data_IF_325780716214
#
_entry.id   IF_325780716214
#
_cell.length_a   1.000
_cell.length_b   1.000
_cell.length_c   1.000
_cell.angle_alpha   90.00
_cell.angle_beta   90.00
_cell.angle_gamma   90.00
#
_symmetry.space_group_name_H-M   'P 1'
#
loop_
_entity.id
_entity.type
_entity.pdbx_description
1 polymer ?
#
# COMPACT_ATOMS: atom_id res chain seq x y z
N UNK A 1 13.38 39.16 -40.25
CA UNK A 1 12.78 38.03 -40.77
C UNK A 1 13.47 36.86 -40.15
N UNK A 2 13.01 36.10 -40.13
CA UNK A 2 14.03 34.31 -39.62
C UNK A 2 13.47 33.25 -40.09
N UNK A 3 13.79 32.50 -41.02
CA UNK A 3 13.49 31.38 -41.50
C UNK A 3 13.14 30.27 -40.73
N UNK A 4 12.04 29.30 -40.75
CA UNK A 4 11.20 28.22 -40.23
C UNK A 4 12.36 27.05 -41.15
N UNK A 5 13.15 26.45 -40.37
CA UNK A 5 13.85 24.93 -40.43
C UNK A 5 12.67 23.80 -40.49
N UNK A 6 12.68 23.67 -41.67
CA UNK A 6 11.63 22.44 -41.53
C UNK A 6 11.67 21.20 -41.20
N UNK A 7 12.36 20.39 -40.29
CA UNK A 7 12.64 19.12 -40.41
C UNK A 7 11.79 18.21 -40.49
N UNK A 8 11.62 17.65 -41.55
CA UNK A 8 11.01 16.18 -41.87
C UNK A 8 10.63 15.22 -41.15
N UNK A 9 9.09 15.24 -40.68
CA UNK A 9 8.65 14.22 -39.59
C UNK A 9 9.09 12.57 -39.78
N UNK A 10 9.80 12.20 -38.99
CA UNK A 10 10.29 11.21 -38.45
C UNK A 10 9.05 10.23 -38.64
N UNK A 11 8.87 8.96 -39.52
CA UNK A 11 8.50 7.85 -39.64
C UNK A 11 8.42 7.05 -38.65
N UNK A 12 7.47 7.37 -37.61
CA UNK A 12 6.87 6.55 -36.43
C UNK A 12 6.50 5.09 -37.01
N UNK A 13 6.31 4.25 -36.75
CA UNK A 13 5.37 2.89 -37.34
C UNK A 13 4.20 2.77 -36.15
N UNK A 14 3.30 3.11 -36.54
CA UNK A 14 1.98 2.90 -36.46
C UNK A 14 1.12 2.30 -35.36
N UNK A 15 2.03 1.29 -34.53
CA UNK A 15 1.86 0.36 -33.61
C UNK A 15 1.41 1.39 -32.27
N UNK A 16 0.20 1.05 -31.89
CA UNK A 16 -0.50 1.43 -31.16
C UNK A 16 -0.23 1.22 -29.75
N UNK A 17 0.71 1.17 -29.16
CA UNK A 17 1.68 1.02 -27.42
C UNK A 17 0.02 1.37 -26.39
N UNK A 18 0.07 -0.49 -26.13
CA UNK A 18 -0.93 -0.36 -25.08
C UNK A 18 -0.26 -0.29 -23.98
N UNK A 19 -1.47 0.85 -23.03
CA UNK A 19 -1.03 1.08 -21.47
C UNK A 19 -1.70 -0.18 -20.66
N UNK A 20 -0.80 -0.45 -19.85
CA UNK A 20 -0.89 -1.56 -19.10
C UNK A 20 -1.28 -1.16 -17.81
N UNK A 21 -2.45 -0.49 -17.41
CA UNK A 21 -3.09 -0.10 -15.77
C UNK A 21 -2.61 -1.51 -15.09
N UNK A 22 -1.79 -0.67 -14.06
CA UNK A 22 -1.05 -1.17 -12.92
C UNK A 22 -2.74 -0.97 -11.81
N UNK A 23 -2.92 -2.36 -11.44
CA UNK A 23 -4.09 -2.19 -10.74
C UNK A 23 -3.57 -1.50 -9.30
N UNK A 24 -4.48 -0.70 -9.49
CA UNK A 24 -4.92 0.18 -7.96
C UNK A 24 -4.32 -1.10 -7.08
N UNK A 25 -3.40 -0.80 -6.07
CA UNK A 25 -3.46 -1.88 -4.79
C UNK A 25 -4.56 -1.00 -4.06
N UNK A 26 -6.21 -1.73 -4.07
CA UNK A 26 -7.12 -1.44 -3.24
C UNK A 26 -6.87 -1.17 -1.61
N UNK A 27 -6.22 -0.03 -1.02
CA UNK A 27 -5.74 -0.46 0.22
C UNK A 27 -6.89 0.31 0.51
N UNK A 28 -8.25 -0.93 0.21
CA UNK A 28 -9.05 -0.66 1.80
C UNK A 28 -8.30 -1.52 2.84
N UNK A 29 -7.41 -0.60 3.21
CA UNK A 29 -7.16 -0.42 5.16
C UNK A 29 -8.75 -1.22 5.18
N UNK A 30 -8.57 -2.83 5.40
CA UNK A 30 -9.87 -3.25 6.10
C UNK A 30 -9.62 -2.82 7.96
N UNK A 31 -10.63 -1.80 8.25
CA UNK A 31 -10.13 -1.57 9.66
C UNK A 31 -9.65 -2.05 10.79
N UNK A 32 -10.72 -3.25 10.47
CA UNK A 32 -10.93 -4.96 11.21
C UNK A 32 -9.55 -5.49 10.56
N UNK A 33 -9.03 -6.49 11.86
CA UNK A 33 -8.32 -7.35 11.41
C UNK A 33 -7.78 -8.09 12.61
N UNK A 34 -7.52 -9.57 12.96
CA UNK A 34 -7.33 -10.00 13.92
C UNK A 34 -6.15 -9.23 14.69
N UNK A 35 -6.29 -9.47 16.53
CA UNK A 35 -5.16 -9.41 17.13
C UNK A 35 -4.46 -9.93 16.96
N UNK A 36 -2.71 -10.49 17.10
CA UNK A 36 -1.88 -11.20 17.01
C UNK A 36 -1.83 -11.90 18.44
N UNK A 37 -2.04 -11.66 19.57
CA UNK A 37 -2.60 -12.19 20.91
C UNK A 37 -3.25 -12.88 20.91
N UNK A 38 -4.73 -11.81 21.01
CA UNK A 38 -5.75 -12.57 21.21
C UNK A 38 -6.82 -13.01 20.30
N UNK A 39 -6.36 -13.05 19.06
CA UNK A 39 -7.42 -13.17 18.13
C UNK A 39 -8.60 -12.64 17.62
N UNK A 40 -9.22 -11.61 18.38
CA UNK A 40 -10.54 -10.76 17.95
C UNK A 40 -10.39 -10.30 17.05
N UNK A 41 -10.79 -10.04 15.83
CA UNK A 41 -10.67 -9.67 15.10
C UNK A 41 -11.48 -7.65 15.30
N UNK A 42 -11.08 -6.98 15.55
CA UNK A 42 -11.17 -5.41 16.03
C UNK A 42 -10.50 -4.36 14.61
N UNK A 43 -11.11 -2.86 15.62
CA UNK A 43 -10.28 -2.45 14.58
C UNK A 43 -8.46 -1.89 15.42
N UNK A 44 -7.86 -2.59 14.72
CA UNK A 44 -6.48 -2.61 14.96
C UNK A 44 -5.33 -1.57 15.01
N UNK A 45 -4.41 -1.27 16.43
CA UNK A 45 -3.42 -0.67 15.82
C UNK A 45 -2.01 -1.38 15.79
N UNK A 46 -1.09 -0.69 15.09
CA UNK A 46 0.35 -1.25 14.65
C UNK A 46 0.80 -1.37 15.86
N UNK A 47 1.83 -2.27 16.39
CA UNK A 47 2.76 -2.42 17.12
C UNK A 47 3.94 -3.04 16.74
N UNK A 48 5.27 -2.26 15.98
CA UNK A 48 5.93 -3.04 15.40
C UNK A 48 5.81 -3.46 13.92
N UNK A 49 4.96 -3.02 13.03
CA UNK A 49 4.32 -3.53 12.16
C UNK A 49 3.32 -4.34 12.02
N UNK A 50 3.05 -5.40 12.92
CA UNK A 50 1.69 -6.35 13.31
C UNK A 50 0.49 -5.48 14.15
N UNK A 51 -0.61 -6.27 14.03
CA UNK A 51 -1.63 -5.66 14.27
C UNK A 51 -1.88 -5.88 15.71
N UNK A 52 -2.34 -5.34 16.56
CA UNK A 52 -2.53 -5.57 18.06
C UNK A 52 -3.74 -4.88 18.83
N UNK A 53 -5.08 -5.16 19.41
CA UNK A 53 -5.83 -4.84 19.96
C UNK A 53 -5.01 -3.86 20.75
N UNK A 54 -6.56 -2.60 21.40
CA UNK A 54 -5.31 -1.59 22.34
C UNK A 54 -5.53 -2.52 23.79
N UNK A 55 -6.23 -3.16 23.87
CA UNK A 55 -6.39 -4.18 25.58
C UNK A 55 -5.15 -4.81 25.17
N UNK A 56 -4.50 -5.49 24.53
CA UNK A 56 -3.19 -6.16 24.41
C UNK A 56 -1.90 -5.25 24.04
N UNK A 57 -2.18 -4.32 23.25
CA UNK A 57 -1.35 -3.01 23.53
C UNK A 57 -0.41 -2.86 24.43
N UNK A 58 -1.79 -2.46 25.56
CA UNK A 58 -1.45 -2.03 27.24
C UNK A 58 -1.06 -3.03 28.31
N UNK A 59 -1.01 -4.14 27.99
CA UNK A 59 -0.84 -4.95 28.53
C UNK A 59 0.56 -5.81 27.98
N UNK A 60 1.19 -5.52 26.65
CA UNK A 60 2.64 -5.73 26.07
C UNK A 60 3.96 -6.21 27.47
N UNK A 61 3.58 -5.49 28.25
CA UNK A 61 5.08 -5.60 29.45
C UNK A 61 4.31 -6.80 30.21
N UNK A 62 3.07 -6.74 30.48
CA UNK A 62 2.47 -8.19 31.15
C UNK A 62 2.85 -9.23 30.46
N UNK A 63 2.34 -9.23 29.69
CA UNK A 63 2.45 -10.54 28.65
C UNK A 63 3.96 -11.70 27.73
N UNK A 64 5.02 -10.44 27.96
CA UNK A 64 6.03 -10.86 27.81
C UNK A 64 7.09 -10.99 29.61
N UNK A 65 6.16 -11.17 30.17
CA UNK A 65 6.98 -10.90 31.83
C UNK A 65 6.53 -12.63 31.98
N UNK A 66 7.62 -13.26 32.27
CA UNK A 66 7.46 -14.57 32.56
C UNK A 66 7.53 -14.75 34.15
N UNK A 67 6.37 -15.24 34.63
CA UNK A 67 6.36 -15.83 35.93
C UNK A 67 7.00 -17.68 35.72
#
# INVERSE_FOLDING_TARGET
>A
MSSISSTPPLKQPVHPAVIIPFASLSHKKTPFQPCIFCGQTMEIKKFKGKTVCIHCLHQIPDIFSCR
#
